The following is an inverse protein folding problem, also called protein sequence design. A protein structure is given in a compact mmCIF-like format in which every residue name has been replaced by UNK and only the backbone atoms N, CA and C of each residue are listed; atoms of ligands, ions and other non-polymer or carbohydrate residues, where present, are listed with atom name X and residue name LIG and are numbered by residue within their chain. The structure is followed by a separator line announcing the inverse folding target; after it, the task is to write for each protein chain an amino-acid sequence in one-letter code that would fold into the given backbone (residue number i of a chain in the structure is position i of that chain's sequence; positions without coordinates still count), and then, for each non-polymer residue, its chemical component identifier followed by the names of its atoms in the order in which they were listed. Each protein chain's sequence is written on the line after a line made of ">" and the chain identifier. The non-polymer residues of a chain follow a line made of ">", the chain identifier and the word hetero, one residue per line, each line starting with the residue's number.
data_IF_342622684088
#
_entry.id   IF_342622684088
#
_cell.length_a   1.000
_cell.length_b   1.000
_cell.length_c   1.000
_cell.angle_alpha   90.00
_cell.angle_beta   90.00
_cell.angle_gamma   90.00
#
_symmetry.space_group_name_H-M   'P 1'
#
loop_
_entity.id
_entity.type
_entity.pdbx_description
1 polymer ?
#
# COMPACT_ATOMS: atom_id res chain seq x y z
N UNK A 1 15.27 -11.35 -0.42
CA UNK A 1 14.09 -11.59 -0.49
C UNK A 1 13.32 -12.39 1.46
N UNK A 2 14.59 -12.64 2.28
CA UNK A 2 14.15 -13.12 3.52
C UNK A 2 13.38 -12.40 4.15
N UNK A 3 13.23 -11.16 4.44
CA UNK A 3 12.33 -10.23 5.43
C UNK A 3 10.85 -10.24 5.00
N UNK A 4 10.48 -10.88 3.98
CA UNK A 4 9.10 -10.43 3.54
C UNK A 4 8.00 -11.11 4.55
N UNK A 5 8.82 -12.36 4.53
CA UNK A 5 7.39 -13.17 4.90
C UNK A 5 7.44 -13.49 6.69
N UNK A 6 8.92 -12.79 7.41
CA UNK A 6 8.89 -12.37 8.62
C UNK A 6 7.72 -10.82 8.93
N UNK A 7 7.52 -10.31 7.95
CA UNK A 7 7.02 -8.72 8.42
C UNK A 7 5.79 -8.81 7.98
N UNK A 8 5.44 -9.97 7.23
CA UNK A 8 3.82 -10.00 6.05
C UNK A 8 3.23 -10.94 6.81
N UNK A 9 3.52 -11.86 8.05
CA UNK A 9 2.74 -12.76 8.35
C UNK A 9 1.24 -12.61 8.22
N UNK A 10 0.60 -13.99 7.95
CA UNK A 10 -0.88 -13.62 8.35
C UNK A 10 -1.52 -11.97 7.47
N UNK A 11 -0.79 -11.82 6.25
CA UNK A 11 -1.39 -10.60 5.64
C UNK A 11 -1.51 -11.25 4.31
N UNK A 12 -2.80 -10.28 3.64
CA UNK A 12 -3.17 -11.04 1.85
C UNK A 12 -1.52 -10.40 1.08
N UNK A 13 -0.96 -9.31 1.45
CA UNK A 13 -0.21 -8.40 1.26
C UNK A 13 1.84 -9.99 0.69
N UNK A 14 1.29 -10.94 2.04
CA UNK A 14 2.57 -12.31 1.64
C UNK A 14 2.37 -12.80 0.15
N UNK A 15 1.10 -12.96 0.00
CA UNK A 15 0.88 -13.64 -1.20
C UNK A 15 0.28 -12.75 -2.48
N UNK A 16 0.50 -11.79 -2.47
CA UNK A 16 0.06 -11.11 -3.83
C UNK A 16 1.19 -9.69 -3.86
N UNK A 17 2.59 -9.94 -3.84
CA UNK A 17 3.75 -9.16 -4.36
C UNK A 17 3.10 -8.68 -6.34
N UNK A 18 3.52 -7.45 -6.03
CA UNK A 18 2.89 -6.81 -7.45
C UNK A 18 3.44 -7.64 -8.76
N UNK A 19 4.83 -7.89 -8.88
CA UNK A 19 5.32 -8.44 -10.08
C UNK A 19 4.94 -9.56 -9.98
N UNK A 20 4.08 -10.22 -9.43
CA UNK A 20 3.97 -11.80 -9.52
C UNK A 20 4.42 -13.37 -9.76
N UNK A 21 3.98 -13.93 -10.52
CA UNK A 21 4.86 -15.24 -10.90
C UNK A 21 5.28 -15.50 -12.34
N UNK A 22 6.59 -15.36 -12.50
CA UNK A 22 7.18 -15.55 -13.61
C UNK A 22 6.28 -16.39 -14.90
N UNK A 23 6.02 -17.60 -14.33
CA UNK A 23 5.54 -18.60 -15.18
C UNK A 23 3.83 -18.18 -15.49
N UNK A 24 3.05 -17.60 -14.55
CA UNK A 24 2.10 -16.63 -15.01
C UNK A 24 2.50 -15.30 -16.32
N UNK A 25 3.30 -14.87 -16.21
CA UNK A 25 3.89 -13.90 -17.09
C UNK A 25 3.89 -14.11 -18.51
N UNK A 26 4.59 -15.43 -18.17
CA UNK A 26 5.08 -16.08 -19.71
C UNK A 26 3.80 -16.85 -20.40
N UNK A 27 2.25 -17.34 -19.55
CA UNK A 27 1.35 -17.82 -19.93
C UNK A 27 0.13 -17.29 -20.16
N UNK A 28 -0.05 -16.09 -19.39
CA UNK A 28 -1.27 -15.28 -19.47
C UNK A 28 -1.53 -15.06 -21.21
N UNK A 29 -3.30 -15.37 -21.03
CA UNK A 29 -3.47 -15.01 -22.52
C UNK A 29 -4.17 -13.49 -22.09
N UNK A 30 -3.88 -12.89 -23.70
CA UNK A 30 -4.46 -11.48 -23.88
C UNK A 30 -5.74 -11.63 -23.27
N UNK A 31 -6.86 -12.61 -23.11
CA UNK A 31 -8.28 -12.69 -23.34
C UNK A 31 -8.65 -12.55 -21.67
N UNK A 32 -7.33 -13.17 -20.65
CA UNK A 32 -7.06 -12.96 -19.34
C UNK A 32 -6.90 -11.71 -18.76
N UNK A 33 -6.02 -11.03 -19.77
CA UNK A 33 -5.57 -9.71 -19.32
C UNK A 33 -6.90 -8.67 -19.45
N UNK A 34 -7.41 -8.67 -20.74
CA UNK A 34 -8.54 -8.14 -20.89
C UNK A 34 -9.69 -8.36 -19.94
N UNK A 35 -9.91 -9.20 -19.91
CA UNK A 35 -11.24 -9.85 -18.27
C UNK A 35 -10.60 -8.80 -17.24
N UNK A 36 -9.44 -8.97 -16.76
CA UNK A 36 -9.06 -7.97 -15.46
C UNK A 36 -9.19 -6.81 -15.89
N UNK A 37 -8.80 -6.34 -16.46
CA UNK A 37 -9.39 -4.78 -16.95
C UNK A 37 -10.62 -4.23 -17.32
N UNK A 38 -11.30 -5.01 -17.70
CA UNK A 38 -12.86 -5.03 -17.64
C UNK A 38 -13.50 -5.22 -16.59
N UNK A 39 -13.31 -6.33 -15.70
CA UNK A 39 -13.45 -5.99 -14.60
C UNK A 39 -13.54 -5.21 -13.38
N UNK A 40 -12.33 -4.62 -13.41
CA UNK A 40 -11.62 -3.55 -12.56
C UNK A 40 -11.43 -1.82 -12.91
N UNK A 41 -11.48 -1.72 -14.39
CA UNK A 41 -11.03 -0.71 -14.65
C UNK A 41 -12.56 0.24 -15.17
N UNK A 42 -13.53 0.26 -14.25
CA UNK A 42 -15.05 1.09 -14.71
C UNK A 42 -14.67 2.88 -13.74
N UNK A 43 -15.26 3.26 -14.45
CA UNK A 43 -15.21 4.76 -13.61
C UNK A 43 -15.81 4.77 -12.28
N UNK A 44 -16.23 3.80 -11.47
CA UNK A 44 -16.94 3.61 -10.12
C UNK A 44 -15.66 3.61 -8.92
N UNK A 45 -14.49 2.99 -9.71
CA UNK A 45 -12.91 2.33 -8.71
C UNK A 45 -11.96 3.18 -9.82
N UNK A 46 -11.90 4.42 -10.30
CA UNK A 46 -11.14 5.53 -10.55
C UNK A 46 -11.52 6.80 -9.81
N UNK A 47 -10.21 7.49 -9.95
CA UNK A 47 -10.02 8.82 -9.38
C UNK A 47 -8.84 9.13 -9.87
N UNK A 48 -9.09 10.62 -10.84
CA UNK A 48 -8.09 11.48 -11.61
C UNK A 48 -7.73 12.52 -10.41
N UNK A 49 -6.38 12.76 -10.56
CA UNK A 49 -5.81 13.96 -9.48
C UNK A 49 -5.59 14.72 -10.15
N UNK A 50 -5.74 15.86 -10.02
CA UNK A 50 -4.94 17.28 -11.12
C UNK A 50 -4.46 18.52 -9.46
N UNK A 51 -3.36 18.56 -9.68
CA UNK A 51 -2.93 19.31 -8.60
C UNK A 51 -1.65 20.05 -9.40
N UNK A 52 -1.89 21.17 -9.37
CA UNK A 52 -1.26 22.41 -9.84
C UNK A 52 -1.11 23.87 -9.75
N UNK A 53 -0.74 24.78 -10.76
CA UNK A 53 -1.35 26.38 -11.21
C UNK A 53 -2.11 25.78 -12.34
N UNK A 54 -3.22 25.98 -12.06
CA UNK A 54 -4.62 25.13 -13.02
C UNK A 54 -6.20 26.37 -12.57
N UNK A 55 -6.94 27.05 -13.05
CA UNK A 55 -8.01 27.34 -12.74
C UNK A 55 -8.89 26.14 -12.14
N UNK A 56 -9.70 26.37 -11.58
CA UNK A 56 -10.63 25.29 -11.22
C UNK A 56 -11.85 25.02 -11.90
N UNK A 57 -12.16 26.12 -12.77
CA UNK A 57 -13.51 26.10 -13.80
C UNK A 57 -13.08 25.41 -15.15
N UNK A 58 -11.33 25.67 -15.47
CA UNK A 58 -10.46 24.83 -16.46
C UNK A 58 -10.48 23.74 -16.15
N UNK A 59 -10.13 23.27 -14.95
CA UNK A 59 -9.50 21.74 -14.33
C UNK A 59 -11.20 21.03 -14.70
N UNK A 60 -12.23 21.49 -14.41
CA UNK A 60 -12.97 20.55 -14.31
C UNK A 60 -14.37 20.39 -16.05
N UNK A 61 -13.77 21.53 -16.37
CA UNK A 61 -13.93 21.38 -17.88
C UNK A 61 -13.19 20.60 -18.53
N UNK A 62 -11.88 20.61 -18.58
CA UNK A 62 -11.23 19.17 -19.04
C UNK A 62 -11.16 17.80 -18.33
N UNK A 63 -11.66 17.68 -17.30
CA UNK A 63 -12.22 16.73 -16.86
C UNK A 63 -13.25 16.33 -17.55
N UNK A 64 -14.22 16.90 -17.37
CA UNK A 64 -15.72 16.71 -17.90
C UNK A 64 -15.57 16.24 -19.86
N UNK A 65 -14.83 17.39 -20.50
CA UNK A 65 -15.20 16.90 -21.62
C UNK A 65 -14.07 15.96 -22.09
N UNK A 66 -13.53 15.22 -21.88
CA UNK A 66 -12.72 13.85 -21.89
C UNK A 66 -12.93 12.97 -20.96
N UNK A 67 -13.31 12.66 -19.90
CA UNK A 67 -13.64 11.53 -19.19
C UNK A 67 -15.07 11.40 -18.82
N UNK A 68 -16.20 12.14 -19.02
CA UNK A 68 -17.50 12.34 -18.84
C UNK A 68 -17.93 10.84 -20.01
N UNK A 69 -17.97 10.97 -21.15
CA UNK A 69 -18.04 10.06 -21.77
C UNK A 69 -17.87 8.35 -21.80
N UNK A 70 -17.15 8.33 -20.83
CA UNK A 70 -16.61 6.65 -20.37
C UNK A 70 -18.16 5.73 -19.87
N UNK A 71 -18.58 4.58 -20.42
CA UNK A 71 -19.51 3.79 -20.15
C UNK A 71 -19.73 3.81 -18.45
N UNK A 72 -20.74 4.00 -17.97
CA UNK A 72 -20.80 4.00 -16.64
C UNK A 72 -21.40 2.53 -15.74
N UNK A 73 -19.95 1.65 -16.08
CA UNK A 73 -20.45 0.55 -15.99
C UNK A 73 -19.66 0.05 -14.44
N UNK A 74 -20.10 -0.77 -13.48
CA UNK A 74 -19.94 -1.14 -12.29
C UNK A 74 -18.76 -2.13 -12.33
N UNK A 75 -17.53 -1.82 -11.46
CA UNK A 75 -16.38 -2.45 -11.08
C UNK A 75 -16.54 -3.26 -10.12
N UNK A 76 -16.34 -4.67 -10.10
CA UNK A 76 -16.04 -5.28 -8.74
C UNK A 76 -16.03 -4.43 -7.84
N UNK A 77 -16.68 -4.99 -6.39
CA UNK A 77 -16.02 -4.60 -5.45
C UNK A 77 -14.38 -5.12 -4.76
N UNK A 78 -13.86 -4.20 -4.13
CA UNK A 78 -12.52 -4.64 -3.87
C UNK A 78 -12.41 -5.58 -2.42
N UNK A 79 -11.87 -6.67 -2.24
CA UNK A 79 -12.00 -7.33 -0.79
C UNK A 79 -11.26 -6.27 0.16
N UNK A 80 -11.84 -6.81 1.32
CA UNK A 80 -10.64 -6.47 2.05
C UNK A 80 -10.37 -7.75 2.91
N UNK A 81 -8.73 -8.01 3.35
CA UNK A 81 -8.76 -8.91 4.30
C UNK A 81 -7.70 -8.89 5.69
N UNK A 82 -8.86 -8.46 6.87
CA UNK A 82 -7.99 -8.23 8.06
C UNK A 82 -6.21 -9.05 8.27
N UNK A 83 -5.68 -8.32 8.56
CA UNK A 83 -4.37 -9.19 9.31
C UNK A 83 -4.71 -9.59 10.64
N UNK A 84 -4.47 -10.88 10.38
CA UNK A 84 -4.31 -11.50 11.93
C UNK A 84 -3.27 -11.61 12.79
N UNK A 85 -2.77 -11.15 14.27
CA UNK A 85 -1.95 -10.81 14.83
C UNK A 85 -1.47 -12.25 15.04
N UNK A 86 0.15 -12.54 14.95
CA UNK A 86 1.29 -13.80 15.23
C UNK A 86 1.76 -13.41 16.88
N UNK A 87 1.33 -14.06 17.63
CA UNK A 87 1.97 -14.13 19.08
C UNK A 87 3.21 -14.79 20.00
N UNK A 88 3.94 -14.37 19.04
CA UNK A 88 5.35 -14.78 18.75
C UNK A 88 6.68 -14.46 18.90
N UNK A 89 7.52 -14.39 19.25
CA UNK A 89 8.94 -13.72 19.03
C UNK A 89 9.41 -14.31 18.42
N UNK A 90 10.30 -13.76 16.97
CA UNK A 90 10.82 -14.62 15.73
C UNK A 90 11.97 -13.65 16.13
N UNK A 91 12.81 -14.63 15.19
CA UNK A 91 14.26 -13.93 15.17
C UNK A 91 14.48 -14.11 13.54
N UNK A 92 15.85 -13.14 13.26
CA UNK A 92 16.17 -12.91 11.37
C UNK A 92 17.58 -13.10 11.28
N UNK A 93 18.54 -13.33 10.25
CA UNK A 93 19.56 -12.49 10.06
C UNK A 93 19.53 -12.71 8.55
N UNK A 94 19.91 -11.43 7.97
CA UNK A 94 19.47 -11.25 6.64
C UNK A 94 21.10 -11.14 6.03
N UNK A 95 21.25 -11.75 5.44
CA UNK A 95 23.08 -12.26 5.13
C UNK A 95 22.97 -12.05 3.43
N UNK A 96 23.48 -10.75 3.36
CA UNK A 96 23.75 -10.11 1.57
C UNK A 96 24.94 -9.77 1.55
N UNK A 97 25.57 -10.15 0.64
CA UNK A 97 26.84 -9.48 0.43
C UNK A 97 27.00 -7.94 -0.18
N UNK A 98 26.00 -7.58 -0.73
CA UNK A 98 25.59 -6.54 -1.45
C UNK A 98 25.07 -5.45 -0.41
N UNK A 99 24.46 -5.67 1.29
CA UNK A 99 23.96 -4.87 1.58
C UNK A 99 25.59 -3.85 2.08
N UNK A 100 25.53 -2.72 2.45
CA UNK A 100 26.65 -1.81 2.74
C UNK A 100 26.17 -1.16 4.26
N UNK A 101 25.18 -1.90 4.62
CA UNK A 101 25.05 -1.05 6.27
C UNK A 101 24.98 -2.76 6.87
N UNK A 102 25.46 -3.00 8.32
CA UNK A 102 25.49 -3.62 9.06
C UNK A 102 24.68 -2.93 10.44
N UNK A 103 23.44 -3.51 11.23
CA UNK A 103 22.56 -3.33 11.74
C UNK A 103 21.77 -3.64 12.72
N UNK A 104 21.31 -3.85 13.79
CA UNK A 104 19.72 -4.59 14.47
C UNK A 104 18.64 -3.39 14.57
N UNK A 105 17.89 -4.39 14.45
CA UNK A 105 16.63 -3.59 14.87
C UNK A 105 15.64 -4.90 15.21
N UNK A 106 14.91 -4.11 16.29
CA UNK A 106 13.55 -4.53 16.84
C UNK A 106 12.23 -4.80 16.10
N UNK A 107 11.28 -5.24 15.93
CA UNK A 107 10.02 -5.15 15.00
C UNK A 107 8.66 -5.49 15.57
N UNK A 108 8.17 -4.54 16.07
CA UNK A 108 6.83 -4.38 16.30
C UNK A 108 5.74 -4.26 15.38
N UNK A 109 4.25 -5.03 15.16
CA UNK A 109 3.18 -5.40 14.39
C UNK A 109 2.17 -5.09 14.87
N UNK A 110 1.63 -4.00 14.74
CA UNK A 110 -0.19 -3.40 15.36
C UNK A 110 -0.58 -2.97 14.12
N UNK A 111 -1.91 -2.65 14.60
CA UNK A 111 -3.11 -2.55 13.65
C UNK A 111 -2.94 -0.61 13.34
N UNK A 112 -3.18 -0.46 12.55
CA UNK A 112 -2.69 0.54 11.54
C UNK A 112 -4.52 1.59 11.93
N UNK A 113 -4.09 2.41 12.84
CA UNK A 113 -5.75 3.80 12.62
C UNK A 113 -5.53 5.05 11.23
N UNK A 114 -6.79 4.48 10.82
CA UNK A 114 -6.86 5.55 9.41
C UNK A 114 -7.62 7.07 10.15
N UNK A 115 -6.29 7.93 9.43
CA UNK A 115 -6.56 9.45 10.35
C UNK A 115 -8.17 10.54 9.54
N UNK A 116 -8.92 10.40 10.26
CA UNK A 116 -10.24 10.74 9.25
C UNK A 116 -11.20 11.40 10.57
N UNK A 117 -10.73 11.49 12.02
CA UNK A 117 -11.25 12.41 12.95
C UNK A 117 -10.39 12.45 14.30
N UNK A 118 -10.70 13.39 15.00
CA UNK A 118 -9.70 13.96 16.32
C UNK A 118 -8.77 13.05 16.85
N UNK A 119 -9.83 11.93 17.23
CA UNK A 119 -9.38 10.57 17.88
C UNK A 119 -8.28 9.95 17.59
N UNK A 120 -8.53 9.92 15.84
CA UNK A 120 -7.48 8.99 15.49
C UNK A 120 -6.08 9.70 14.98
N UNK A 121 -6.81 10.99 14.93
CA UNK A 121 -5.34 12.41 14.22
C UNK A 121 -4.53 11.88 15.80
N UNK A 122 -4.84 11.79 17.49
CA UNK A 122 -4.34 11.86 18.28
C UNK A 122 -3.52 10.38 18.60
N UNK A 123 -4.50 9.28 18.07
CA UNK A 123 -3.45 8.03 18.54
C UNK A 123 -2.44 7.75 17.37
N UNK A 124 -2.40 8.38 16.44
CA UNK A 124 -1.32 8.97 14.89
C UNK A 124 -0.42 9.49 15.75
N UNK A 125 -0.38 10.91 16.18
CA UNK A 125 0.49 11.36 16.82
C UNK A 125 1.55 11.16 18.24
N UNK A 126 0.54 10.23 18.56
CA UNK A 126 1.24 9.64 19.90
C UNK A 126 2.10 8.67 19.29
N UNK A 127 2.06 7.66 18.42
CA UNK A 127 2.53 6.52 17.69
C UNK A 127 4.12 7.64 17.00
N UNK A 128 3.85 8.78 16.28
CA UNK A 128 4.79 9.25 15.85
C UNK A 128 5.75 10.25 17.15
N UNK A 129 5.24 10.82 18.25
CA UNK A 129 5.97 11.37 19.12
C UNK A 129 7.29 10.45 19.81
N UNK A 130 6.83 9.02 20.09
CA UNK A 130 6.90 8.48 20.48
C UNK A 130 8.70 7.97 19.73
N UNK A 131 8.25 7.66 18.23
CA UNK A 131 9.35 7.33 17.51
C UNK A 131 10.38 8.42 17.77
N UNK A 132 10.06 9.87 17.47
CA UNK A 132 10.39 11.04 17.39
C UNK A 132 11.35 11.11 18.62
N UNK A 133 10.88 11.15 19.88
CA UNK A 133 11.85 11.20 21.14
C UNK A 133 12.50 10.04 21.32
N UNK A 134 12.33 8.48 20.94
CA UNK A 134 13.45 7.77 20.55
C UNK A 134 14.53 7.94 19.83
N UNK A 135 14.44 8.47 18.46
CA UNK A 135 15.40 9.39 17.46
C UNK A 135 16.35 9.86 18.16
N UNK A 136 15.76 11.40 19.21
CA UNK A 136 16.60 12.46 19.71
C UNK A 136 16.96 11.97 20.66
N UNK A 137 17.02 10.91 21.93
CA UNK A 137 17.44 10.44 22.46
C UNK A 137 18.75 9.75 22.01
N UNK A 138 18.50 8.68 21.26
CA UNK A 138 19.77 8.21 20.57
C UNK A 138 20.74 9.15 19.33
N UNK A 139 20.39 10.29 19.34
CA UNK A 139 21.15 11.28 18.24
C UNK A 139 22.10 12.41 19.47
N UNK A 140 21.17 12.04 20.94
CA UNK A 140 22.18 12.87 21.26
C UNK A 140 22.78 12.32 22.00
N UNK A 141 24.03 11.39 21.81
CA UNK A 141 24.62 10.74 22.53
C UNK A 141 25.76 10.45 21.02
#
# INVERSE_FOLDING_TARGET
>A
QARRPFLLANTRNLDREPIGLMDTVATVTPAQLRQFYQRWYQPNNMTFIVVGDIDSKEALALIKDNLSKLPANKAAENRVWPTKAENHLRFNIINDKENRVNGIALYYRLPMVQVNDEQSFIEQAEWSMLVQLFNQRLQER
#
